data_IF_671607108640
#
_entry.id   IF_671607108640
#
_cell.length_a   1.000
_cell.length_b   1.000
_cell.length_c   1.000
_cell.angle_alpha   90.00
_cell.angle_beta   90.00
_cell.angle_gamma   90.00
#
_symmetry.space_group_name_H-M   'P 1'
#
loop_
_entity.id
_entity.type
_entity.pdbx_description
1 polymer ?
#
# COMPACT_ATOMS: atom_id res chain seq x y z
N UNK A 1 -8.08 13.94 34.76
CA UNK A 1 -7.95 14.53 33.38
C UNK A 1 -7.46 13.04 32.87
N UNK A 2 -8.48 13.17 31.66
CA UNK A 2 -7.62 12.13 30.72
C UNK A 2 -6.64 12.41 30.42
N UNK A 3 -5.38 11.61 30.32
CA UNK A 3 -4.48 12.01 29.67
C UNK A 3 -4.55 11.58 28.38
N UNK A 4 -4.90 12.26 27.45
CA UNK A 4 -4.93 11.88 26.07
C UNK A 4 -3.88 10.96 25.25
N UNK A 5 -3.87 9.77 25.06
CA UNK A 5 -2.66 9.34 24.38
C UNK A 5 -2.10 9.91 22.88
N UNK A 6 -1.04 10.43 22.61
CA UNK A 6 -0.58 10.92 21.82
C UNK A 6 -0.55 9.71 20.45
N UNK A 7 -0.31 10.55 19.08
CA UNK A 7 -0.63 9.29 17.92
C UNK A 7 0.32 8.10 17.79
N UNK A 8 1.94 8.85 18.63
CA UNK A 8 2.62 8.01 18.63
C UNK A 8 2.91 6.85 19.50
N UNK A 9 1.81 7.17 20.46
CA UNK A 9 2.28 6.52 21.62
C UNK A 9 1.45 4.94 21.52
N UNK A 10 0.64 4.84 20.41
CA UNK A 10 0.30 3.75 20.06
C UNK A 10 1.45 2.53 19.76
N UNK A 11 0.85 1.37 20.65
CA UNK A 11 1.64 -0.01 20.26
C UNK A 11 1.82 0.06 18.54
N UNK A 12 3.07 -0.42 17.91
CA UNK A 12 2.89 -1.08 16.27
C UNK A 12 2.01 -2.15 16.12
N UNK A 13 1.67 -1.83 15.06
CA UNK A 13 0.87 -3.54 14.62
C UNK A 13 1.91 -4.93 14.33
N UNK A 14 1.95 -5.81 14.89
CA UNK A 14 2.37 -7.11 15.35
C UNK A 14 2.95 -7.69 14.13
N UNK A 15 3.18 -7.06 12.79
CA UNK A 15 3.54 -7.53 11.93
C UNK A 15 4.93 -6.26 11.61
N UNK A 16 5.34 -5.46 12.26
CA UNK A 16 6.54 -5.30 12.15
C UNK A 16 7.65 -6.13 12.73
N UNK A 17 7.45 -7.15 12.72
CA UNK A 17 8.72 -7.96 13.10
C UNK A 17 9.03 -8.37 11.51
N UNK A 18 8.73 -8.63 10.46
CA UNK A 18 8.94 -9.09 9.46
C UNK A 18 9.70 -7.34 8.41
N UNK A 19 10.21 -6.51 9.43
CA UNK A 19 10.45 -5.24 9.16
C UNK A 19 10.37 -4.55 7.77
N UNK A 20 10.70 -3.42 7.41
CA UNK A 20 10.17 -2.46 6.01
C UNK A 20 10.73 -3.29 4.85
N UNK A 21 9.97 -3.15 4.26
CA UNK A 21 10.43 -3.41 2.44
C UNK A 21 11.08 -2.37 1.63
N UNK A 22 12.12 -3.45 0.59
CA UNK A 22 12.66 -2.15 0.00
C UNK A 22 12.06 -1.30 -0.76
N UNK A 23 10.91 -1.49 -1.37
CA UNK A 23 9.51 -0.94 -1.99
C UNK A 23 8.32 -1.49 -1.85
N UNK A 24 7.40 -1.25 -1.70
CA UNK A 24 6.23 -1.82 -1.24
C UNK A 24 6.24 -3.10 -2.64
N UNK A 25 5.56 -4.46 -2.18
CA UNK A 25 5.21 -5.18 -2.80
C UNK A 25 4.06 -5.05 -3.95
N UNK A 26 4.44 -5.46 -5.06
CA UNK A 26 3.33 -5.46 -6.19
C UNK A 26 2.91 -6.50 -6.75
N UNK A 27 3.89 -7.54 -6.56
CA UNK A 27 3.78 -9.00 -6.88
C UNK A 27 3.56 -10.04 -6.14
N UNK A 28 3.05 -11.15 -5.97
CA UNK A 28 3.41 -11.94 -4.81
C UNK A 28 4.46 -12.74 -4.47
N UNK A 29 5.29 -12.96 -5.65
CA UNK A 29 6.47 -13.28 -5.74
C UNK A 29 7.38 -12.55 -5.00
N UNK A 30 7.48 -11.10 -4.70
CA UNK A 30 7.87 -10.17 -4.25
C UNK A 30 6.89 -10.17 -2.79
N UNK A 31 6.18 -10.54 -2.60
CA UNK A 31 5.90 -11.18 -1.17
C UNK A 31 6.10 -12.32 -0.43
N UNK A 32 6.70 -13.83 -1.37
CA UNK A 32 6.96 -14.35 -0.91
C UNK A 32 8.18 -14.08 -0.34
N UNK A 33 9.43 -13.09 -0.68
CA UNK A 33 10.34 -12.95 -0.85
C UNK A 33 10.39 -12.11 0.62
N UNK A 34 9.66 -11.42 0.73
CA UNK A 34 9.40 -11.27 2.19
C UNK A 34 8.99 -11.78 3.20
N UNK A 35 8.72 -12.60 2.92
CA UNK A 35 7.92 -13.60 3.87
C UNK A 35 6.46 -13.68 4.50
N UNK A 36 5.65 -13.01 3.35
CA UNK A 36 4.24 -12.42 3.51
C UNK A 36 3.64 -13.52 2.94
N UNK A 37 2.61 -14.10 3.63
CA UNK A 37 1.33 -14.82 3.11
C UNK A 37 0.57 -14.14 2.60
N UNK A 38 0.09 -12.82 3.45
CA UNK A 38 -0.94 -11.59 2.86
C UNK A 38 -0.35 -11.01 2.88
N UNK A 39 -1.18 -9.51 2.36
CA UNK A 39 -1.12 -7.95 3.11
C UNK A 39 -2.21 -7.96 3.93
N UNK A 40 -1.72 -6.98 4.94
CA UNK A 40 -2.73 -6.22 5.85
C UNK A 40 -3.83 -5.13 5.07
N UNK A 41 -2.81 -4.47 3.89
CA UNK A 41 -3.60 -3.47 3.06
C UNK A 41 -3.31 -3.50 1.96
N UNK A 42 -4.01 -3.38 1.07
CA UNK A 42 -3.35 -2.93 -0.37
C UNK A 42 -4.16 -1.58 -0.94
N UNK A 43 -3.39 -1.07 -1.40
CA UNK A 43 -3.26 0.15 -2.18
C UNK A 43 -3.44 -0.11 -3.48
N UNK A 44 -4.47 0.62 -4.11
CA UNK A 44 -4.72 0.70 -5.39
C UNK A 44 -4.71 2.13 -6.17
N UNK A 45 -3.91 2.33 -7.16
CA UNK A 45 -3.41 3.85 -7.61
C UNK A 45 -3.90 3.19 -8.86
N UNK A 46 -4.25 5.02 -9.44
CA UNK A 46 -4.85 4.78 -10.93
C UNK A 46 -3.35 5.29 -12.00
N UNK A 47 -2.46 5.78 -10.88
CA UNK A 47 -1.05 6.00 -11.36
C UNK A 47 0.08 5.28 -11.14
N UNK A 48 0.77 5.53 -11.56
CA UNK A 48 2.34 4.59 -11.65
C UNK A 48 3.14 4.65 -9.89
N UNK A 49 3.75 3.45 -10.12
CA UNK A 49 3.98 2.96 -8.15
C UNK A 49 5.47 4.06 -8.65
N UNK A 50 5.43 4.92 -8.31
CA UNK A 50 6.62 5.71 -7.76
C UNK A 50 7.52 5.83 -6.56
N UNK A 51 7.94 5.19 -6.03
CA UNK A 51 8.39 5.01 -4.31
C UNK A 51 9.46 6.38 -4.22
N UNK A 52 8.05 7.63 -4.27
CA UNK A 52 8.77 9.36 -3.73
C UNK A 52 7.98 9.77 -3.06
N UNK A 53 8.43 10.36 -1.74
CA UNK A 53 7.47 12.03 -1.08
C UNK A 53 6.98 12.60 -1.60
N UNK A 54 7.03 12.65 -3.35
CA UNK A 54 6.12 13.44 -3.71
C UNK A 54 4.69 12.52 -3.99
N UNK A 55 5.00 11.57 -4.16
CA UNK A 55 3.97 10.69 -4.53
C UNK A 55 3.08 10.52 -3.05
N UNK A 56 1.79 11.05 -2.91
CA UNK A 56 0.66 10.39 -2.52
C UNK A 56 0.45 9.02 -1.60
N UNK A 57 0.48 8.28 -2.30
CA UNK A 57 0.19 6.81 -2.38
C UNK A 57 1.39 6.46 -1.71
N UNK A 58 2.76 6.52 -2.06
CA UNK A 58 3.97 6.10 -1.39
C UNK A 58 3.59 6.94 0.10
N UNK A 59 4.17 7.99 0.30
CA UNK A 59 3.56 8.08 1.37
C UNK A 59 2.61 7.66 2.50
N UNK A 60 1.72 7.76 1.89
CA UNK A 60 0.44 6.48 2.88
C UNK A 60 1.05 5.43 3.24
N UNK A 61 1.22 4.75 1.71
CA UNK A 61 2.16 3.15 1.98
C UNK A 61 3.22 2.79 3.05
N UNK A 62 4.21 4.19 3.25
CA UNK A 62 5.08 3.62 3.86
C UNK A 62 5.07 4.43 5.39
N UNK A 63 3.50 5.34 5.32
CA UNK A 63 3.27 5.89 6.71
C UNK A 63 2.64 4.44 7.34
N UNK A 64 1.91 3.59 6.61
CA UNK A 64 1.54 2.25 7.20
C UNK A 64 2.35 1.07 7.59
N UNK A 65 3.29 0.83 6.51
CA UNK A 65 4.09 0.04 6.86
C UNK A 65 5.33 0.30 8.28
N UNK A 66 5.40 1.89 8.23
CA UNK A 66 6.22 1.90 9.63
C UNK A 66 5.58 2.04 11.02
N UNK A 67 3.87 1.71 10.63
CA UNK A 67 3.45 1.63 11.66
C UNK A 67 3.08 0.15 11.56
N UNK A 68 4.02 -1.05 10.92
CA UNK A 68 3.84 -2.41 11.18
C UNK A 68 2.76 -2.86 10.62
N UNK A 69 3.08 -2.29 9.87
CA UNK A 69 1.20 -3.49 8.85
C UNK A 69 1.98 -3.91 7.51
N UNK A 70 2.13 -4.99 7.03
CA UNK A 70 2.30 -5.13 5.70
C UNK A 70 1.55 -4.73 4.67
N UNK A 71 1.95 -3.92 3.73
CA UNK A 71 1.20 -2.95 2.59
C UNK A 71 1.92 -3.66 1.35
N UNK A 72 1.06 -4.01 0.55
CA UNK A 72 1.37 -4.09 -0.92
C UNK A 72 0.62 -2.83 -1.89
N UNK A 73 0.98 -2.61 -3.14
CA UNK A 73 0.25 -1.96 -4.24
C UNK A 73 0.03 -2.13 -5.34
N UNK A 74 -1.25 -1.92 -5.70
CA UNK A 74 -1.54 -1.87 -7.05
C UNK A 74 -1.36 -0.62 -8.27
N UNK A 75 -1.07 -0.55 -8.85
CA UNK A 75 -0.48 0.63 -9.84
C UNK A 75 -1.72 -0.13 -11.33
N UNK A 76 -2.29 1.18 -11.67
CA UNK A 76 -2.72 0.84 -13.11
C UNK A 76 -3.61 -0.53 -13.24
N UNK A 77 -4.32 -1.07 -12.79
CA UNK A 77 -4.99 -1.70 -13.23
C UNK A 77 -5.76 -1.90 -14.28
N UNK A 78 -5.84 -3.20 -15.07
CA UNK A 78 -6.59 -3.40 -16.40
C UNK A 78 -8.04 -3.24 -15.24
N UNK A 79 -9.10 -2.33 -15.53
CA UNK A 79 -10.30 -2.22 -15.33
C UNK A 79 -11.27 -2.89 -15.84
N UNK A 80 -11.22 -3.42 -17.01
CA UNK A 80 -11.68 -4.54 -17.53
C UNK A 80 -11.58 -6.14 -17.03
N UNK A 81 -10.81 -6.06 -16.15
CA UNK A 81 -10.58 -6.80 -15.81
C UNK A 81 -10.45 -7.46 -14.13
N UNK A 82 -11.24 -8.43 -13.30
CA UNK A 82 -10.86 -8.38 -11.68
C UNK A 82 -9.34 -8.70 -11.70
N UNK A 83 -8.63 -9.49 -12.40
CA UNK A 83 -7.62 -10.52 -11.92
C UNK A 83 -6.41 -9.43 -11.52
N UNK A 84 -6.07 -8.23 -12.41
CA UNK A 84 -5.82 -7.56 -11.79
C UNK A 84 -5.81 -6.98 -10.38
N UNK A 85 -6.59 -6.67 -9.77
CA UNK A 85 -7.14 -6.48 -8.57
C UNK A 85 -7.14 -7.72 -7.67
N UNK A 86 -7.18 -8.76 -7.83
CA UNK A 86 -7.28 -10.08 -7.54
C UNK A 86 -5.16 -10.88 -7.05
N UNK A 87 -4.36 -10.26 -7.86
CA UNK A 87 -3.22 -10.20 -8.23
C UNK A 87 -2.30 -10.82 -6.76
N UNK A 88 -2.56 -9.33 -5.70
CA UNK A 88 -2.33 -9.61 -4.68
C UNK A 88 -3.13 -10.35 -3.17
N UNK A 89 -4.08 -10.93 -3.85
CA UNK A 89 -5.53 -11.72 -3.23
C UNK A 89 -6.09 -11.11 -1.93
N UNK A 90 -6.47 -11.42 -1.41
CA UNK A 90 -7.33 -10.76 -0.42
C UNK A 90 -6.91 -10.27 0.86
N UNK A 91 -7.20 -8.48 1.00
CA UNK A 91 -6.09 -8.24 2.24
C UNK A 91 -6.82 -8.65 3.93
N UNK A 92 -6.28 -8.38 4.89
CA UNK A 92 -6.61 -8.96 5.97
C UNK A 92 -7.69 -7.53 6.72
N UNK A 93 -7.26 -6.66 6.12
CA UNK A 93 -8.14 -5.60 7.27
C UNK A 93 -8.92 -4.61 5.94
N UNK A 94 -8.22 -4.13 4.58
CA UNK A 94 -9.13 -3.23 3.53
C UNK A 94 -8.47 -3.01 2.33
N UNK A 95 -8.98 -2.70 1.38
CA UNK A 95 -8.33 -1.95 0.32
C UNK A 95 -8.23 -0.31 0.16
N UNK A 96 -7.01 0.25 -0.02
CA UNK A 96 -7.48 1.88 -0.03
C UNK A 96 -6.95 2.48 -1.76
N UNK A 97 -7.91 2.70 -2.11
CA UNK A 97 -8.10 3.05 -3.43
C UNK A 97 -7.45 4.76 -3.85
N UNK A 98 -7.41 5.12 -4.29
CA UNK A 98 -6.66 6.35 -4.93
C UNK A 98 -6.63 7.15 -6.43
N UNK A 99 -6.96 7.96 -6.87
CA UNK A 99 -6.25 8.12 -8.75
C UNK A 99 -5.37 8.34 -8.54
N UNK A 100 -4.35 8.53 -8.03
CA UNK A 100 -2.72 9.05 -7.76
C UNK A 100 -2.53 10.13 -7.80
N UNK A 101 -1.45 10.93 -8.33
CA UNK A 101 -1.07 12.51 -8.14
C UNK A 101 -1.28 13.00 -9.71
N UNK A 102 -1.12 12.38 -11.20
CA UNK A 102 -1.72 12.42 -12.38
C UNK A 102 -2.91 13.14 -12.07
N UNK A 103 -3.50 14.38 -12.83
CA UNK A 103 -4.80 14.97 -12.85
C UNK A 103 -5.19 13.83 -14.26
N UNK A 104 -6.39 13.66 -14.27
CA UNK A 104 -7.15 12.40 -15.27
C UNK A 104 -7.21 13.37 -16.98
N UNK A 105 -7.05 14.22 -16.86
CA UNK A 105 -7.01 15.36 -18.23
C UNK A 105 -5.36 15.04 -18.55
N UNK A 106 -4.77 14.83 -17.94
CA UNK A 106 -3.15 14.63 -18.78
C UNK A 106 -2.64 13.42 -18.93
N UNK A 107 -3.90 12.47 -18.03
CA UNK A 107 -3.73 11.14 -18.40
C UNK A 107 -3.91 10.65 -19.45
N UNK A 108 -4.96 11.34 -20.27
CA UNK A 108 -5.18 11.24 -21.79
C UNK A 108 -4.59 11.31 -22.79
N UNK A 109 -3.30 11.91 -22.55
CA UNK A 109 -2.75 12.04 -23.75
C UNK A 109 -1.61 11.29 -23.79
N UNK A 110 -1.42 10.45 -22.84
CA UNK A 110 -0.67 9.07 -23.00
C UNK A 110 -1.22 7.48 -22.52
#
# INVERSE_FOLDING_TARGET
>A
MHTDKKLWDYPKYWAECFGASTFLPTTREEMDLLGWDSCDIILITGDAYVDHPSFGMAVIGRMLESQGFRVGIIDQPDWHSKDDFQKLGKPNLYFGVTAGNMDSMINRYT
#
